data_IF_796367607386
#
_entry.id   IF_796367607386
#
_cell.length_a   1.000
_cell.length_b   1.000
_cell.length_c   1.000
_cell.angle_alpha   90.00
_cell.angle_beta   90.00
_cell.angle_gamma   90.00
#
_symmetry.space_group_name_H-M   'P 1'
#
loop_
_entity.id
_entity.type
_entity.pdbx_description
1 polymer ?
#
# COMPACT_ATOMS: atom_id res chain seq x y z
N UNK A 1 19.64 -4.37 -1.19
CA UNK A 1 19.34 -4.88 -2.04
C UNK A 1 19.91 -4.66 -2.95
N UNK A 2 19.96 -5.17 -4.41
CA UNK A 2 19.97 -4.17 -5.60
C UNK A 2 19.01 -4.15 -6.68
N UNK A 3 19.27 -2.82 -7.68
CA UNK A 3 17.63 -2.89 -8.57
C UNK A 3 17.19 -3.96 -8.99
N UNK A 4 17.54 -4.58 -9.50
CA UNK A 4 16.94 -6.51 -10.21
C UNK A 4 16.07 -6.79 -9.02
N UNK A 5 16.76 -7.14 -7.76
CA UNK A 5 16.35 -7.31 -6.43
C UNK A 5 14.84 -6.99 -6.10
N UNK A 6 15.01 -5.50 -6.11
CA UNK A 6 13.62 -4.29 -6.03
C UNK A 6 12.91 -4.87 -7.51
N UNK A 7 13.07 -4.96 -8.40
CA UNK A 7 12.29 -5.46 -9.60
C UNK A 7 11.13 -6.22 -9.48
N UNK A 8 12.46 -7.51 -8.87
CA UNK A 8 11.41 -9.02 -8.87
C UNK A 8 10.39 -8.47 -7.61
N UNK A 9 10.56 -7.34 -6.39
CA UNK A 9 9.52 -7.81 -5.85
C UNK A 9 8.32 -6.43 -5.62
N UNK A 10 8.75 -5.98 -6.55
CA UNK A 10 7.54 -4.90 -6.93
C UNK A 10 6.27 -5.61 -6.91
N UNK A 11 5.90 -6.17 -7.53
CA UNK A 11 4.63 -6.81 -7.11
C UNK A 11 3.88 -7.02 -6.29
N UNK A 12 4.84 -8.01 -5.46
CA UNK A 12 4.78 -8.79 -3.89
C UNK A 12 4.05 -7.04 -3.27
N UNK A 13 5.46 -6.25 -3.52
CA UNK A 13 5.36 -5.27 -2.54
C UNK A 13 3.97 -4.00 -2.90
N UNK A 14 3.34 -3.83 -4.25
CA UNK A 14 2.22 -3.20 -4.40
C UNK A 14 1.25 -3.61 -4.19
N UNK A 15 1.08 -5.19 -4.12
CA UNK A 15 -0.28 -5.94 -3.59
C UNK A 15 -0.08 -6.16 -2.38
N UNK A 16 0.79 -5.49 -1.56
CA UNK A 16 1.28 -5.43 0.16
C UNK A 16 1.27 -6.89 1.12
N UNK A 17 1.80 -7.93 -0.03
CA UNK A 17 2.41 -9.05 0.05
C UNK A 17 3.50 -9.05 0.89
N UNK A 18 4.28 -8.03 1.01
CA UNK A 18 5.68 -8.14 1.40
C UNK A 18 5.87 -8.42 2.79
N UNK A 19 7.15 -8.99 3.34
CA UNK A 19 6.98 -9.76 4.71
C UNK A 19 7.55 -8.06 5.38
N UNK A 20 7.76 -8.08 6.85
CA UNK A 20 8.15 -6.91 7.09
C UNK A 20 9.49 -6.78 6.97
N UNK A 21 10.53 -8.08 7.16
CA UNK A 21 11.83 -7.72 6.73
C UNK A 21 12.18 -7.12 4.93
N UNK A 22 11.57 -7.51 3.74
CA UNK A 22 11.21 -7.06 2.71
C UNK A 22 11.00 -5.84 2.96
N UNK A 23 9.76 -5.10 3.37
CA UNK A 23 9.52 -3.35 3.36
C UNK A 23 10.82 -2.71 3.55
N UNK A 24 11.55 -3.01 4.89
CA UNK A 24 12.38 -2.63 5.21
C UNK A 24 13.48 -2.47 4.04
N UNK A 25 13.80 -3.48 4.02
CA UNK A 25 14.91 -3.48 2.55
C UNK A 25 14.42 -2.99 1.64
N UNK A 26 13.54 -2.68 1.38
CA UNK A 26 13.12 -2.21 0.03
C UNK A 26 12.82 -0.34 0.74
N UNK A 27 12.69 0.42 1.55
CA UNK A 27 12.34 1.32 1.88
C UNK A 27 13.87 1.83 2.01
N UNK A 28 15.36 0.83 2.49
CA UNK A 28 16.54 1.25 2.86
C UNK A 28 16.93 1.59 1.14
N UNK A 29 16.95 0.32 0.07
CA UNK A 29 17.28 1.15 -0.90
C UNK A 29 16.19 2.44 -2.33
N UNK A 30 14.75 2.49 -1.27
CA UNK A 30 14.72 3.49 -1.67
C UNK A 30 15.02 4.80 -1.27
N UNK A 31 15.68 5.01 -0.44
CA UNK A 31 16.09 6.27 0.42
C UNK A 31 17.11 6.58 -0.39
N UNK A 32 18.17 5.54 -0.93
CA UNK A 32 19.35 5.83 -1.46
C UNK A 32 19.22 5.72 -3.60
N UNK A 33 18.48 5.01 -3.74
CA UNK A 33 18.14 4.99 -5.22
C UNK A 33 17.18 5.56 -6.01
N UNK A 34 17.53 7.07 -6.58
CA UNK A 34 16.95 8.15 -6.65
C UNK A 34 15.89 7.32 -8.07
N UNK A 35 16.16 6.48 -9.03
CA UNK A 35 15.98 5.86 -10.44
C UNK A 35 14.77 5.00 -9.56
N UNK A 36 14.64 4.05 -8.70
CA UNK A 36 13.91 3.05 -8.30
C UNK A 36 12.34 4.10 -7.29
N UNK A 37 12.69 4.90 -6.77
CA UNK A 37 12.14 5.65 -6.06
C UNK A 37 11.21 6.61 -7.13
N UNK A 38 11.72 6.89 -8.29
CA UNK A 38 10.60 7.56 -9.28
C UNK A 38 9.82 6.58 -10.19
N UNK A 39 10.73 5.87 -10.53
CA UNK A 39 9.50 4.43 -11.29
C UNK A 39 8.64 3.89 -10.09
N UNK A 40 8.56 3.99 -8.70
CA UNK A 40 7.91 3.36 -8.00
C UNK A 40 6.55 4.13 -7.55
N UNK A 41 6.73 5.60 -7.36
CA UNK A 41 6.02 6.96 -7.62
C UNK A 41 5.32 6.81 -9.11
N UNK A 42 5.60 6.67 -10.14
CA UNK A 42 5.05 6.69 -11.32
C UNK A 42 4.05 5.77 -11.46
N UNK A 43 4.45 4.25 -10.77
CA UNK A 43 3.47 3.55 -10.59
C UNK A 43 2.30 3.48 -10.08
N UNK A 44 3.00 3.99 -8.78
CA UNK A 44 1.43 4.02 -7.70
C UNK A 44 0.57 5.64 -8.21
N UNK A 45 1.34 6.42 -9.43
CA UNK A 45 0.41 7.44 -9.87
C UNK A 45 -0.54 6.82 -10.70
N UNK A 46 0.00 5.84 -12.00
CA UNK A 46 -1.06 5.24 -12.91
C UNK A 46 -2.18 4.04 -11.90
N UNK A 47 -1.80 3.55 -11.04
CA UNK A 47 -2.56 2.89 -9.98
C UNK A 47 -4.03 4.15 -9.37
N UNK A 48 -3.70 4.89 -8.86
CA UNK A 48 -4.28 5.94 -8.15
C UNK A 48 -5.42 6.83 -9.15
N UNK A 49 -5.36 6.74 -10.56
CA UNK A 49 -5.74 7.21 -11.35
C UNK A 49 -6.98 6.33 -11.64
N UNK A 50 -8.04 5.96 -10.99
CA UNK A 50 -8.84 5.25 -11.03
C UNK A 50 -10.21 5.66 -10.48
N UNK A 51 -10.76 5.70 -11.28
CA UNK A 51 -12.35 6.48 -10.77
C UNK A 51 -12.80 6.44 -9.85
N UNK A 52 -12.82 7.29 -8.50
CA UNK A 52 -13.23 6.96 -7.21
C UNK A 52 -14.65 6.56 -7.60
N UNK A 53 -14.66 5.14 -6.83
CA UNK A 53 -16.41 5.18 -7.18
C UNK A 53 -17.26 5.19 -6.32
N UNK A 54 -17.93 6.03 -6.25
CA UNK A 54 -19.18 6.88 -5.05
C UNK A 54 -19.52 5.22 -4.33
N UNK A 55 -19.18 5.42 -2.78
CA UNK A 55 -19.56 4.79 -1.77
C UNK A 55 -21.40 4.79 -2.01
N UNK A 56 -21.86 3.41 -1.72
CA UNK A 56 -23.15 3.18 -1.73
C UNK A 56 -23.75 3.70 -0.51
N UNK A 57 -25.25 4.47 -0.92
CA UNK A 57 -25.73 5.54 0.12
C UNK A 57 -26.21 4.00 1.82
N UNK A 58 -25.67 4.94 2.63
CA UNK A 58 -25.81 4.45 4.02
C UNK A 58 -23.97 3.77 4.24
N UNK A 59 -23.26 3.76 3.74
CA UNK A 59 -21.81 3.17 3.49
C UNK A 59 -21.33 3.29 4.90
N UNK A 60 -20.97 5.06 5.04
CA UNK A 60 -20.45 5.37 5.99
C UNK A 60 -20.87 5.16 7.47
N UNK A 61 -22.19 5.29 7.78
CA UNK A 61 -22.81 4.97 8.66
C UNK A 61 -22.46 3.72 8.90
N UNK A 62 -22.59 2.43 8.37
CA UNK A 62 -22.30 1.38 8.74
C UNK A 62 -20.96 0.70 9.08
N UNK A 63 -20.27 1.43 8.43
CA UNK A 63 -18.48 1.39 8.57
C UNK A 63 -18.72 1.86 10.20
N UNK A 64 -19.20 2.95 10.19
CA UNK A 64 -19.03 3.45 12.06
C UNK A 64 -19.66 2.90 12.85
N UNK A 65 -20.63 1.99 12.38
CA UNK A 65 -21.33 1.07 13.09
C UNK A 65 -20.75 -0.27 13.48
N UNK A 66 -19.96 -0.61 12.55
CA UNK A 66 -19.07 -1.52 12.81
C UNK A 66 -17.75 -1.55 13.62
N UNK A 67 -16.96 -0.35 13.18
CA UNK A 67 -16.05 0.16 13.91
C UNK A 67 -15.74 0.39 15.24
N UNK A 68 -17.13 0.46 15.91
CA UNK A 68 -17.95 0.73 17.18
C UNK A 68 -18.15 -0.49 17.83
N UNK A 69 -18.44 -1.32 17.13
CA UNK A 69 -18.49 -2.88 18.05
C UNK A 69 -17.42 -3.58 18.35
N UNK A 70 -15.85 -3.08 16.84
CA UNK A 70 -15.26 -4.02 17.07
C UNK A 70 -13.83 -3.42 18.39
N UNK A 71 -14.33 -1.86 18.38
CA UNK A 71 -13.58 -1.11 19.75
C UNK A 71 -13.51 -1.75 21.16
N UNK A 72 -14.81 -2.09 20.86
CA UNK A 72 -15.93 -2.33 22.44
C UNK A 72 -15.28 -3.89 22.79
N UNK A 73 -15.45 -4.82 21.29
CA UNK A 73 -15.07 -6.55 22.08
C UNK A 73 -13.51 -6.68 22.47
N UNK A 74 -12.89 -5.33 22.17
CA UNK A 74 -11.55 -5.55 22.25
C UNK A 74 -10.98 -5.08 23.66
N UNK A 75 -11.69 -5.05 24.44
CA UNK A 75 -11.61 -4.58 25.64
C UNK A 75 -12.44 -5.64 26.92
#
# INVERSE_FOLDING_TARGET
MTCEQLESLYATFLDNLATRDEIRLIHDHLAVCLRCRSSLTWTHQAMAGHDSVTPPRGFRERLLARLRQETTKNV
#
